data_IF_210851732443
#
_entry.id   IF_210851732443
#
_cell.length_a   1.000
_cell.length_b   1.000
_cell.length_c   1.000
_cell.angle_alpha   90.00
_cell.angle_beta   90.00
_cell.angle_gamma   90.00
#
_symmetry.space_group_name_H-M   'P 1'
#
loop_
_entity.id
_entity.type
_entity.pdbx_description
1 polymer ?
#
# COMPACT_ATOMS: atom_id res chain seq x y z
N UNK A 1 -26.34 10.68 -3.01
CA UNK A 1 -27.20 9.97 -3.37
C UNK A 1 -26.38 8.82 -3.96
N UNK A 2 -27.11 7.85 -4.17
CA UNK A 2 -26.80 6.20 -4.91
C UNK A 2 -25.88 6.04 -5.84
N UNK A 3 -25.98 6.96 -6.70
CA UNK A 3 -25.02 7.33 -8.07
C UNK A 3 -23.84 7.76 -7.10
N UNK A 4 -23.52 9.02 -6.30
CA UNK A 4 -22.52 9.15 -5.93
C UNK A 4 -21.50 8.38 -5.20
N UNK A 5 -22.45 7.50 -4.22
CA UNK A 5 -21.98 6.60 -3.47
C UNK A 5 -21.03 5.68 -4.08
N UNK A 6 -21.79 4.88 -5.52
CA UNK A 6 -21.57 3.80 -6.28
C UNK A 6 -20.31 4.13 -7.58
N UNK A 7 -20.50 5.66 -7.31
CA UNK A 7 -19.14 6.22 -8.38
C UNK A 7 -17.89 6.29 -7.29
N UNK A 8 -17.94 6.46 -5.91
CA UNK A 8 -16.84 6.64 -5.35
C UNK A 8 -16.06 5.38 -4.87
N UNK A 9 -17.18 4.44 -5.06
CA UNK A 9 -16.21 2.90 -4.76
C UNK A 9 -15.63 2.53 -5.94
N UNK A 10 -16.16 2.71 -7.16
CA UNK A 10 -15.50 2.45 -8.77
C UNK A 10 -14.59 3.21 -8.56
N UNK A 11 -14.53 4.45 -8.17
CA UNK A 11 -13.39 5.03 -8.36
C UNK A 11 -11.77 4.87 -7.13
N UNK A 12 -12.54 4.97 -6.53
CA UNK A 12 -11.05 3.85 -5.77
C UNK A 12 -10.34 2.82 -6.46
N UNK A 13 -11.20 1.89 -6.53
CA UNK A 13 -10.77 0.70 -7.28
C UNK A 13 -10.14 1.09 -8.79
N UNK A 14 -10.70 1.75 -9.72
CA UNK A 14 -9.89 2.44 -10.90
C UNK A 14 -8.97 3.12 -10.71
N UNK A 15 -8.79 3.82 -9.32
CA UNK A 15 -7.46 4.58 -9.40
C UNK A 15 -6.27 3.82 -8.99
N UNK A 16 -6.95 2.68 -7.97
CA UNK A 16 -5.93 2.19 -7.62
C UNK A 16 -5.25 0.96 -9.00
N UNK A 17 -6.28 0.36 -9.95
CA UNK A 17 -5.69 -0.44 -10.83
C UNK A 17 -4.76 0.45 -11.52
N UNK A 18 -5.15 1.63 -11.73
CA UNK A 18 -4.82 3.13 -12.75
C UNK A 18 -3.27 3.09 -12.43
N UNK A 19 -3.21 3.41 -11.38
CA UNK A 19 -1.96 3.22 -10.56
C UNK A 19 -1.06 2.46 -10.89
N UNK A 20 -1.65 1.06 -10.26
CA UNK A 20 -0.80 0.02 -10.30
C UNK A 20 -0.18 -0.66 -12.11
N UNK A 21 -0.95 -0.22 -12.72
CA UNK A 21 -0.74 -0.22 -14.22
C UNK A 21 0.81 0.69 -14.78
N UNK A 22 0.92 2.09 -14.19
CA UNK A 22 2.04 2.96 -14.13
C UNK A 22 3.41 2.66 -13.31
N UNK A 23 2.72 1.98 -12.35
CA UNK A 23 3.80 1.23 -11.64
C UNK A 23 4.59 0.14 -11.99
N UNK A 24 3.52 -0.16 -12.24
CA UNK A 24 4.48 -1.57 -13.35
C UNK A 24 4.94 -1.29 -14.37
N UNK A 25 5.03 -0.08 -15.12
CA UNK A 25 5.45 0.76 -16.56
C UNK A 25 6.72 0.98 -15.88
N UNK A 26 6.92 1.72 -14.86
CA UNK A 26 8.12 2.27 -13.78
C UNK A 26 8.94 1.36 -13.53
N UNK A 27 8.60 0.04 -13.10
CA UNK A 27 9.64 -0.88 -12.66
C UNK A 27 9.80 -1.35 -13.86
N UNK A 28 9.29 -2.03 -14.73
CA UNK A 28 9.02 -3.02 -15.78
C UNK A 28 9.53 -4.26 -15.15
N UNK A 29 8.00 -4.63 -14.18
CA UNK A 29 7.83 -5.60 -13.30
C UNK A 29 6.38 -5.66 -13.28
N UNK A 30 5.74 -6.88 -12.70
CA UNK A 30 4.53 -7.20 -12.52
C UNK A 30 4.23 -7.12 -11.19
N UNK A 31 3.53 -5.93 -10.44
CA UNK A 31 2.64 -5.75 -9.20
C UNK A 31 1.55 -6.88 -8.70
N UNK A 32 1.56 -7.75 -7.72
CA UNK A 32 1.20 -8.33 -7.64
C UNK A 32 0.19 -8.14 -6.28
N UNK A 33 -1.26 -8.47 -6.39
CA UNK A 33 -1.90 -8.69 -5.06
C UNK A 33 -2.24 -9.61 -4.40
N UNK A 34 -1.61 -8.91 -2.93
CA UNK A 34 -1.30 -9.98 -1.74
C UNK A 34 -2.53 -10.30 -1.04
N UNK A 35 -2.39 -11.18 -0.84
CA UNK A 35 -4.31 -11.41 0.23
C UNK A 35 -4.06 -12.64 1.11
N UNK A 36 -4.66 -12.16 2.05
CA UNK A 36 -3.93 -13.31 3.24
C UNK A 36 -4.78 -13.22 4.63
N UNK A 37 -5.56 -13.65 5.68
CA UNK A 37 -6.16 -13.91 6.83
C UNK A 37 -5.47 -13.55 7.68
N UNK A 38 -5.95 -12.54 8.53
CA UNK A 38 -4.64 -12.10 9.69
C UNK A 38 -5.86 -12.59 11.15
N UNK A 39 -5.95 -13.87 11.20
CA UNK A 39 -6.34 -14.58 12.83
C UNK A 39 -6.30 -14.35 13.70
N UNK A 40 -5.02 -13.65 13.90
CA UNK A 40 -4.68 -13.09 14.98
C UNK A 40 -4.81 -11.67 15.56
N UNK A 41 -5.20 -10.77 15.15
CA UNK A 41 -6.03 -9.66 14.53
C UNK A 41 -4.65 -8.84 14.67
N UNK A 42 -3.02 -8.81 14.53
CA UNK A 42 -2.06 -7.79 14.46
C UNK A 42 -2.37 -6.98 13.32
N UNK A 43 -2.93 -6.81 12.99
CA UNK A 43 -3.21 -5.24 11.60
C UNK A 43 -4.28 -4.57 12.32
N UNK A 44 -5.36 -5.28 12.63
CA UNK A 44 -6.78 -3.92 12.64
C UNK A 44 -7.42 -4.11 14.04
N UNK A 45 -6.44 -5.11 14.97
CA UNK A 45 -7.15 -5.75 16.40
C UNK A 45 -8.23 -6.27 16.58
N UNK A 46 -8.14 -6.82 15.22
CA UNK A 46 -9.40 -8.07 15.01
C UNK A 46 -9.08 -8.74 13.80
N UNK A 47 -9.67 -10.01 14.17
CA UNK A 47 -9.63 -10.95 12.64
C UNK A 47 -9.72 -9.96 11.52
N UNK A 48 -9.19 -10.35 10.59
CA UNK A 48 -9.50 -9.24 9.23
C UNK A 48 -8.55 -9.46 8.18
N UNK A 49 -9.00 -9.66 6.66
CA UNK A 49 -8.41 -9.81 5.82
C UNK A 49 -7.43 -8.55 5.47
N UNK A 50 -5.79 -9.47 5.26
CA UNK A 50 -4.69 -8.13 4.77
C UNK A 50 -5.01 -8.19 3.37
N UNK A 51 -4.32 -7.34 2.58
CA UNK A 51 -4.10 -6.94 1.28
C UNK A 51 -2.76 -5.90 1.36
N UNK A 52 -2.34 -6.31 0.37
CA UNK A 52 -1.05 -5.20 -0.10
C UNK A 52 -0.81 -5.43 -1.67
N UNK A 53 0.17 -4.73 -2.23
CA UNK A 53 0.86 -4.44 -3.23
C UNK A 53 2.36 -5.17 -3.27
N UNK A 54 2.71 -6.36 -3.80
CA UNK A 54 3.86 -6.98 -3.90
C UNK A 54 4.93 -6.83 -5.17
N UNK A 55 6.00 -6.29 -5.26
CA UNK A 55 6.83 -6.43 -6.37
C UNK A 55 8.13 -6.45 -5.82
N UNK A 56 8.50 -7.57 -6.93
CA UNK A 56 9.96 -8.10 -7.27
C UNK A 56 10.73 -7.16 -7.79
N UNK A 57 11.86 -6.86 -7.53
CA UNK A 57 13.04 -5.99 -8.79
C UNK A 57 14.14 -6.01 -8.69
N UNK A 58 14.56 -6.65 -9.28
CA UNK A 58 16.27 -7.02 -9.13
C UNK A 58 16.48 -7.69 -7.86
N UNK A 59 15.98 -8.83 -7.58
CA UNK A 59 16.11 -9.40 -6.07
C UNK A 59 15.42 -9.08 -4.85
N UNK A 60 15.34 -7.38 -4.82
CA UNK A 60 14.41 -6.67 -3.82
C UNK A 60 12.86 -6.80 -4.05
N UNK A 61 12.44 -7.26 -2.43
CA UNK A 61 11.44 -7.20 -2.05
C UNK A 61 10.66 -5.97 -1.84
N UNK A 62 9.65 -5.53 -2.65
CA UNK A 62 8.87 -4.00 -2.50
C UNK A 62 7.92 -4.24 -1.82
N UNK A 63 6.82 -3.65 -0.56
CA UNK A 63 5.59 -3.53 -0.44
C UNK A 63 5.08 -3.21 -1.10
N UNK A 64 3.91 -2.44 -0.82
CA UNK A 64 3.21 -0.82 -1.57
C UNK A 64 1.86 -1.27 -1.05
N UNK A 65 1.07 0.31 -0.89
CA UNK A 65 -0.04 0.63 -0.55
C UNK A 65 -0.39 1.46 -1.63
N UNK A 66 -1.55 1.18 -2.36
CA UNK A 66 -2.06 2.29 -3.09
C UNK A 66 -3.37 2.77 -3.01
N UNK A 67 -3.46 4.14 -2.42
CA UNK A 67 -4.75 4.51 -2.18
C UNK A 67 -4.92 6.41 -1.91
N UNK A 68 -6.01 6.47 -2.44
CA UNK A 68 -6.58 8.02 -2.70
C UNK A 68 -5.91 8.27 -1.82
N UNK A 69 -6.26 8.22 -0.52
CA UNK A 69 -6.01 9.05 0.46
C UNK A 69 -5.31 8.42 1.75
N UNK A 70 -4.81 8.87 2.55
CA UNK A 70 -3.79 8.02 3.53
C UNK A 70 -3.98 9.15 4.72
N UNK A 71 -4.50 8.71 6.31
CA UNK A 71 -4.51 8.88 7.05
C UNK A 71 -2.83 8.93 7.99
N UNK A 72 -2.73 9.43 9.16
CA UNK A 72 -1.85 8.98 10.11
C UNK A 72 -2.44 7.64 10.30
N UNK A 73 -3.08 7.28 10.49
CA UNK A 73 -3.92 5.60 11.17
C UNK A 73 -3.81 4.25 10.31
N UNK A 74 -3.80 4.97 8.74
CA UNK A 74 -4.23 4.59 7.58
C UNK A 74 -2.47 3.75 7.28
N UNK A 75 -1.25 5.15 7.88
CA UNK A 75 0.10 4.78 7.75
C UNK A 75 0.42 3.53 8.51
N UNK A 76 -0.45 3.63 10.06
CA UNK A 76 0.30 2.86 10.69
C UNK A 76 -0.68 1.60 10.69
N UNK A 77 -2.00 1.44 9.75
CA UNK A 77 -2.04 0.22 9.46
C UNK A 77 -1.71 -0.25 8.53
N UNK A 78 -1.09 0.14 7.74
CA UNK A 78 -0.10 -0.42 6.30
C UNK A 78 1.48 -0.84 6.46
N UNK A 79 2.09 -0.44 7.61
CA UNK A 79 3.00 -0.89 8.97
C UNK A 79 2.88 -2.07 9.05
N UNK A 80 1.32 -2.12 9.86
CA UNK A 80 1.40 -3.50 10.54
C UNK A 80 0.95 -4.46 9.40
N UNK A 81 0.81 -3.94 8.17
CA UNK A 81 0.44 -5.17 7.25
C UNK A 81 1.93 -5.69 6.68
N UNK A 82 2.85 -4.72 6.44
CA UNK A 82 4.55 -4.87 6.19
C UNK A 82 4.84 -5.63 7.00
N UNK A 83 4.70 -5.72 8.97
CA UNK A 83 5.08 -6.79 9.36
C UNK A 83 4.38 -7.97 9.81
N UNK A 84 3.08 -7.77 9.63
CA UNK A 84 2.53 -9.36 9.36
C UNK A 84 2.69 -10.19 7.81
N UNK A 85 3.46 -9.27 6.79
CA UNK A 85 3.73 -9.96 5.38
C UNK A 85 5.19 -10.87 5.78
N UNK A 86 6.42 -10.12 6.67
CA UNK A 86 7.19 -10.41 6.77
C UNK A 86 7.39 -11.32 7.84
N UNK A 87 6.37 -11.06 8.81
CA UNK A 87 6.65 -12.52 9.66
C UNK A 87 6.22 -13.26 9.30
N UNK A 88 4.94 -13.84 8.37
CA UNK A 88 4.40 -14.92 7.72
C UNK A 88 5.45 -15.86 6.67
N UNK A 89 6.32 -14.62 6.03
CA UNK A 89 6.86 -15.40 5.06
C UNK A 89 8.07 -15.27 5.13
N UNK A 90 8.81 -14.92 6.55
CA UNK A 90 10.25 -15.13 6.94
C UNK A 90 11.41 -14.44 6.34
N UNK A 91 10.65 -13.19 5.67
CA UNK A 91 11.52 -11.82 5.47
C UNK A 91 11.47 -10.54 5.65
N UNK A 92 12.35 -9.75 4.74
CA UNK A 92 12.45 -8.34 5.18
C UNK A 92 12.25 -7.63 3.93
N UNK A 93 11.61 -6.41 3.63
CA UNK A 93 11.27 -5.73 2.59
C UNK A 93 11.80 -5.00 2.41
N UNK A 94 13.17 -4.59 1.13
CA UNK A 94 13.87 -3.91 1.26
C UNK A 94 13.55 -2.39 0.62
N UNK A 95 11.97 -1.92 0.21
CA UNK A 95 11.63 -1.16 0.38
C UNK A 95 9.87 -1.07 0.67
N UNK A 96 9.51 0.07 1.54
CA UNK A 96 7.62 0.05 1.73
C UNK A 96 7.22 1.54 1.32
N UNK A 97 6.83 1.20 0.76
CA UNK A 97 6.04 2.12 -0.28
C UNK A 97 4.53 2.51 -0.53
N UNK A 98 4.12 3.80 -0.20
CA UNK A 98 2.75 4.36 -0.08
C UNK A 98 2.41 5.19 -1.73
N UNK A 99 1.59 4.49 -2.35
CA UNK A 99 1.58 5.69 -3.19
C UNK A 99 0.12 6.52 -3.10
N UNK A 100 -0.06 8.04 -2.90
CA UNK A 100 -1.65 8.04 -2.25
C UNK A 100 -1.23 10.01 -3.16
N UNK A 101 -1.99 10.91 -3.52
CA UNK A 101 -2.03 11.89 -3.84
C UNK A 101 -2.51 13.14 -2.33
N UNK A 102 -3.47 12.05 -1.59
CA UNK A 102 -3.95 13.17 -0.64
C UNK A 102 -3.44 12.44 0.88
N UNK A 103 -2.05 12.99 0.92
CA UNK A 103 -1.68 12.91 2.95
C UNK A 103 -1.24 14.15 3.62
N UNK A 104 -2.33 14.40 4.56
CA UNK A 104 -1.68 15.31 5.40
C UNK A 104 -0.30 15.25 6.38
N UNK A 105 0.01 16.46 6.73
CA UNK A 105 1.45 16.55 7.04
C UNK A 105 1.32 15.29 8.29
N UNK A 106 0.38 14.97 9.22
CA UNK A 106 0.15 13.63 10.36
C UNK A 106 0.67 11.86 9.38
N UNK A 107 0.28 12.40 8.15
CA UNK A 107 0.13 11.03 7.89
C UNK A 107 1.79 10.41 7.13
N UNK A 108 2.36 12.10 6.45
CA UNK A 108 3.48 12.31 5.91
C UNK A 108 4.79 12.25 7.01
N UNK A 109 4.47 12.69 8.46
CA UNK A 109 5.22 12.30 9.68
C UNK A 109 5.55 11.54 10.01
N UNK A 110 4.24 10.14 10.38
CA UNK A 110 3.91 9.21 10.76
C UNK A 110 4.94 7.83 9.62
N UNK A 111 4.68 8.24 8.31
CA UNK A 111 5.78 7.25 7.22
C UNK A 111 6.93 7.68 7.31
N UNK A 112 7.75 9.28 7.95
CA UNK A 112 8.92 9.41 7.98
C UNK A 112 9.75 8.43 9.13
N UNK A 113 8.78 7.84 10.63
CA UNK A 113 8.89 7.47 11.45
C UNK A 113 8.90 5.94 11.38
N UNK A 114 8.40 5.64 10.21
CA UNK A 114 7.87 4.10 10.37
C UNK A 114 8.90 3.46 9.29
N UNK A 115 9.83 4.51 8.68
CA UNK A 115 10.45 4.85 7.65
C UNK A 115 9.97 3.99 6.24
N UNK A 116 8.60 4.84 5.84
CA UNK A 116 8.09 4.39 4.60
C UNK A 116 8.39 5.74 3.69
N UNK A 117 8.28 5.04 2.32
CA UNK A 117 8.91 6.13 1.18
C UNK A 117 7.06 6.78 0.57
N UNK A 118 6.70 7.51 0.37
CA UNK A 118 5.45 8.30 -0.20
C UNK A 118 6.44 8.96 -1.53
N UNK A 119 4.91 9.13 -2.19
CA UNK A 119 4.98 9.52 -3.62
C UNK A 119 3.58 9.47 -3.64
N UNK A 120 3.37 10.87 -4.56
CA UNK A 120 1.54 11.25 -4.66
C UNK A 120 1.02 11.05 -5.57
N UNK A 121 2.43 10.05 -6.75
CA UNK A 121 1.74 9.53 -8.06
C UNK A 121 2.68 8.80 -8.46
N UNK A 122 2.33 6.99 -8.94
CA UNK A 122 3.06 6.16 -9.44
C UNK A 122 4.43 6.60 -10.12
N UNK A 123 4.16 7.36 -10.69
CA UNK A 123 5.07 7.71 -11.83
C UNK A 123 6.25 8.67 -11.49
N UNK A 124 6.28 9.33 -9.63
CA UNK A 124 7.28 9.43 -9.03
C UNK A 124 7.75 8.55 -8.42
N UNK A 125 7.68 7.28 -8.72
CA UNK A 125 8.58 6.57 -7.91
C UNK A 125 9.47 6.19 -8.65
N UNK A 126 11.02 6.62 -7.73
CA UNK A 126 12.81 6.37 -8.36
C UNK A 126 12.71 4.52 -8.17
N UNK A 127 13.07 4.73 -9.39
CA UNK A 127 13.75 2.97 -9.56
C UNK A 127 14.83 2.20 -9.11
#
# INVERSE_FOLDING_TARGET
>A
GALGARWGLHSESAFRKGLRAILEGSFGVKVERYEDYDYEGTVFGRPEQVELDVIIHNGTLILCEIKSSMSKSDMYSFWRKKNFYENKHDCKAGRVIVISPMMDDYAKSAAKDLDIEVYGYADNVEV
#
